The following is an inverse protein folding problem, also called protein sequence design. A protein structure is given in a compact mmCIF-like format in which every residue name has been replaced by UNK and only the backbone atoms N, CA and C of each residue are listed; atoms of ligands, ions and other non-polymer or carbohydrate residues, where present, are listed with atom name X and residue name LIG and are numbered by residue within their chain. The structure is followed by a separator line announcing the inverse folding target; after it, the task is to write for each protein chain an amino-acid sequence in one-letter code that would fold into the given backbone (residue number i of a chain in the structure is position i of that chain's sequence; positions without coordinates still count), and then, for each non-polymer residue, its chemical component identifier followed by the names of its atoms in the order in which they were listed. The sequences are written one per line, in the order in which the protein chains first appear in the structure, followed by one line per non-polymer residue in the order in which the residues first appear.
data_IF_073705296612
#
_entry.id   IF_073705296612
#
_cell.length_a   1.000
_cell.length_b   1.000
_cell.length_c   1.000
_cell.angle_alpha   90.00
_cell.angle_beta   90.00
_cell.angle_gamma   90.00
#
_symmetry.space_group_name_H-M   'P 1'
#
loop_
_entity.id
_entity.type
_entity.pdbx_description
1 polymer ?
#
# COMPACT_ATOMS: atom_id res chain seq x y z
N UNK A 1 -15.75 26.65 -14.95
CA UNK A 1 -15.06 25.85 -14.25
C UNK A 1 -15.85 24.63 -13.55
N UNK A 2 -15.80 23.91 -14.43
CA UNK A 2 -16.64 22.57 -13.43
C UNK A 2 -16.19 22.34 -11.79
N UNK A 3 -17.41 22.05 -11.09
CA UNK A 3 -17.43 21.94 -9.89
C UNK A 3 -16.25 20.86 -9.82
N UNK A 4 -15.64 20.17 -9.97
CA UNK A 4 -14.55 19.06 -9.76
C UNK A 4 -13.60 19.95 -10.30
N UNK A 5 -13.30 20.23 -11.01
CA UNK A 5 -12.15 21.32 -10.97
C UNK A 5 -11.92 22.23 -10.08
N UNK A 6 -13.02 23.15 -9.52
CA UNK A 6 -12.79 23.67 -8.44
C UNK A 6 -12.38 22.86 -7.34
N UNK A 7 -12.67 21.72 -6.86
CA UNK A 7 -12.94 20.38 -5.88
C UNK A 7 -11.40 20.03 -5.64
N UNK A 8 -10.45 19.82 -7.11
CA UNK A 8 -9.35 19.40 -7.57
C UNK A 8 -8.81 20.33 -7.43
N UNK A 9 -8.49 21.30 -7.92
CA UNK A 9 -7.37 22.04 -8.64
C UNK A 9 -6.66 22.87 -7.30
N UNK A 10 -5.30 23.08 -7.31
CA UNK A 10 -4.57 24.23 -6.13
C UNK A 10 -3.37 22.86 -5.99
N UNK A 11 -2.69 23.89 -5.10
CA UNK A 11 -1.70 22.90 -4.42
C UNK A 11 -2.46 23.05 -2.48
N UNK A 12 -2.13 21.41 -2.14
CA UNK A 12 -3.09 21.33 -0.75
C UNK A 12 -4.62 21.22 -0.31
N UNK A 13 -4.77 20.90 0.34
CA UNK A 13 -6.29 21.14 0.76
C UNK A 13 -7.26 22.22 0.02
N UNK A 14 -8.45 22.13 -1.12
CA UNK A 14 -9.19 23.09 -1.60
C UNK A 14 -9.84 23.51 -0.41
N UNK A 15 -9.85 24.34 0.76
CA UNK A 15 -10.40 24.66 1.97
C UNK A 15 -11.64 25.74 1.16
N UNK A 16 -11.60 26.55 0.20
CA UNK A 16 -12.53 27.56 0.16
C UNK A 16 -13.43 27.05 -0.77
N UNK A 17 -13.13 26.30 -1.43
CA UNK A 17 -13.96 25.68 -2.83
C UNK A 17 -14.96 24.39 -1.40
N UNK A 18 -14.74 23.93 -0.78
CA UNK A 18 -15.35 22.83 0.42
C UNK A 18 -16.49 23.85 1.03
N UNK A 19 -15.58 24.86 1.69
CA UNK A 19 -16.84 25.56 1.78
C UNK A 19 -17.59 26.86 1.57
N UNK A 20 -17.27 27.21 -0.06
CA UNK A 20 -18.68 27.49 -0.96
C UNK A 20 -19.49 26.65 -1.09
N UNK A 21 -18.63 24.67 -1.95
CA UNK A 21 -19.33 24.21 -1.93
C UNK A 21 -21.15 23.55 -0.59
N UNK A 22 -20.12 23.40 0.55
CA UNK A 22 -21.10 23.29 1.44
C UNK A 22 -21.94 24.30 2.17
N UNK A 23 -21.59 25.41 1.93
CA UNK A 23 -22.48 26.19 1.90
C UNK A 23 -23.74 26.68 0.77
N UNK A 24 -23.73 26.49 -0.31
CA UNK A 24 -24.61 25.55 -0.94
C UNK A 24 -24.76 24.66 -1.80
N UNK A 25 -24.44 23.64 -0.82
CA UNK A 25 -25.18 22.19 -0.82
C UNK A 25 -26.07 21.37 -1.74
N UNK A 26 -27.51 22.67 -1.39
CA UNK A 26 -28.75 22.03 -1.67
C UNK A 26 -28.57 22.11 -3.63
N UNK A 27 -27.31 22.87 -4.01
CA UNK A 27 -27.21 23.49 -5.77
C UNK A 27 -26.26 22.53 -6.23
N UNK A 28 -25.02 22.17 -5.14
CA UNK A 28 -23.91 21.65 -5.56
C UNK A 28 -23.64 19.81 -5.26
N UNK A 29 -25.03 19.47 -4.81
CA UNK A 29 -25.16 18.26 -4.09
C UNK A 29 -24.97 17.06 -5.77
N UNK A 30 -26.55 17.49 -6.18
CA UNK A 30 -26.84 16.94 -8.04
C UNK A 30 -25.65 17.30 -9.18
N UNK A 31 -24.54 18.43 -8.66
CA UNK A 31 -23.60 17.89 -9.43
C UNK A 31 -22.23 17.27 -9.49
N UNK A 32 -22.21 16.96 -8.22
CA UNK A 32 -21.23 15.33 -7.06
C UNK A 32 -22.01 14.56 -7.86
N UNK A 33 -23.49 14.16 -7.44
CA UNK A 33 -23.84 12.95 -8.03
C UNK A 33 -23.49 12.69 -9.34
N UNK A 34 -24.03 13.39 -10.48
CA UNK A 34 -23.60 13.59 -11.56
C UNK A 34 -22.07 13.25 -12.05
N UNK A 35 -21.12 14.03 -11.43
CA UNK A 35 -19.81 13.66 -11.77
C UNK A 35 -20.15 12.36 -11.09
N UNK A 36 -19.81 11.91 -9.94
CA UNK A 36 -19.73 10.58 -9.22
C UNK A 36 -20.22 9.39 -10.88
N UNK A 37 -21.67 9.46 -10.50
CA UNK A 37 -22.19 8.38 -11.85
C UNK A 37 -21.41 8.46 -13.40
N UNK A 38 -21.25 9.60 -14.08
CA UNK A 38 -20.12 9.50 -14.40
C UNK A 38 -18.45 9.13 -14.84
N UNK A 39 -18.19 9.51 -13.73
CA UNK A 39 -17.06 8.75 -13.16
C UNK A 39 -15.95 8.34 -14.97
N UNK A 40 -15.91 9.69 -15.56
CA UNK A 40 -14.61 9.91 -16.46
C UNK A 40 -13.62 10.66 -16.28
N UNK A 41 -12.85 11.01 -15.22
CA UNK A 41 -12.06 12.09 -15.02
C UNK A 41 -10.94 12.09 -16.22
N UNK A 42 -10.38 13.28 -16.98
CA UNK A 42 -9.78 13.85 -17.81
C UNK A 42 -8.34 13.74 -17.07
N UNK A 43 -7.94 13.57 -15.75
CA UNK A 43 -6.58 13.67 -15.12
C UNK A 43 -7.16 13.70 -13.73
N UNK A 44 -5.66 13.98 -13.24
CA UNK A 44 -5.77 14.22 -12.08
C UNK A 44 -6.26 15.30 -10.99
N UNK A 45 -6.73 16.49 -11.64
CA UNK A 45 -7.63 17.82 -11.02
C UNK A 45 -8.68 17.13 -10.81
N UNK A 46 -9.42 16.48 -11.93
CA UNK A 46 -11.21 16.06 -11.89
C UNK A 46 -11.06 14.53 -11.05
N UNK A 47 -9.59 13.74 -10.76
CA UNK A 47 -9.82 12.34 -9.60
C UNK A 47 -9.76 13.51 -8.47
N UNK A 48 -8.40 14.31 -7.96
CA UNK A 48 -9.03 14.57 -6.42
C UNK A 48 -10.20 15.61 -6.47
N UNK A 49 -11.26 16.60 -7.77
CA UNK A 49 -12.22 16.66 -7.34
C UNK A 49 -13.50 15.24 -6.67
N UNK A 50 -13.24 14.05 -8.01
CA UNK A 50 -14.41 13.11 -7.44
C UNK A 50 -13.97 12.61 -5.92
N UNK A 51 -12.85 12.49 -5.68
CA UNK A 51 -12.05 12.41 -4.36
C UNK A 51 -12.41 13.40 -3.37
N UNK A 52 -12.39 14.42 -3.44
CA UNK A 52 -13.58 15.49 -2.44
C UNK A 52 -14.77 15.20 -2.31
N UNK A 53 -15.28 15.19 -4.12
CA UNK A 53 -16.89 15.16 -3.97
C UNK A 53 -17.45 13.69 -3.09
N UNK A 54 -16.01 12.57 -2.89
CA UNK A 54 -17.10 11.66 -2.13
C UNK A 54 -17.27 11.76 -0.45
N UNK A 55 -15.93 12.85 -0.44
CA UNK A 55 -16.14 12.80 0.88
C UNK A 55 -17.30 13.82 1.72
N UNK A 56 -17.26 14.70 0.68
CA UNK A 56 -18.50 15.92 0.90
C UNK A 56 -19.86 14.92 0.96
N UNK A 57 -20.06 14.37 0.19
CA UNK A 57 -21.53 13.38 -0.02
C UNK A 57 -21.98 12.70 1.77
N UNK A 58 -20.77 12.03 2.16
CA UNK A 58 -20.12 11.65 3.15
C UNK A 58 -20.69 12.56 4.30
N UNK A 59 -19.88 13.60 4.51
CA UNK A 59 -20.20 14.94 5.22
C UNK A 59 -22.25 15.43 5.32
N UNK A 60 -22.27 15.51 4.52
CA UNK A 60 -23.57 15.93 4.37
C UNK A 60 -24.67 14.92 4.29
N UNK A 61 -24.61 13.90 4.73
CA UNK A 61 -25.27 12.53 4.93
C UNK A 61 -26.40 12.69 3.89
N UNK A 62 -26.07 12.57 2.29
CA UNK A 62 -26.46 12.86 1.48
C UNK A 62 -27.30 11.16 0.60
N UNK A 63 -28.47 11.26 1.21
CA UNK A 63 -29.06 9.73 1.32
C UNK A 63 -29.08 9.03 -0.38
N UNK A 64 -29.40 10.34 -1.38
CA UNK A 64 -29.52 10.48 -2.54
C UNK A 64 -27.76 9.98 -3.46
N UNK A 65 -26.48 10.07 -2.27
CA UNK A 65 -25.57 9.29 -3.10
C UNK A 65 -25.17 8.03 -2.76
N UNK A 66 -26.01 7.14 -1.46
CA UNK A 66 -25.83 5.65 -1.71
C UNK A 66 -25.44 4.95 -2.29
N UNK A 67 -26.69 5.04 -3.55
CA UNK A 67 -26.72 4.05 -4.65
C UNK A 67 -25.93 4.34 -5.55
N UNK A 68 -25.27 5.82 -6.10
CA UNK A 68 -24.50 6.25 -6.71
C UNK A 68 -22.82 5.72 -6.41
N UNK A 69 -22.55 6.13 -5.35
CA UNK A 69 -21.76 5.90 -4.43
C UNK A 69 -21.36 4.20 -4.54
N UNK A 70 -22.17 3.41 -4.03
CA UNK A 70 -21.83 1.70 -4.28
C UNK A 70 -21.49 1.22 -5.70
N UNK A 71 -22.50 1.76 -7.20
CA UNK A 71 -22.15 1.71 -8.33
C UNK A 71 -20.49 1.92 -8.81
N UNK A 72 -20.40 3.02 -7.93
CA UNK A 72 -18.62 3.92 -8.00
C UNK A 72 -17.68 2.80 -7.74
N UNK A 73 -17.87 2.31 -6.25
CA UNK A 73 -17.19 1.83 -5.72
C UNK A 73 -16.57 0.21 -6.38
N UNK A 74 -17.51 -0.33 -7.39
CA UNK A 74 -17.67 -1.64 -8.06
C UNK A 74 -16.67 -1.20 -9.71
N UNK A 75 -16.32 -0.06 -9.47
CA UNK A 75 -15.63 0.51 -10.80
C UNK A 75 -13.74 0.31 -10.38
N UNK A 76 -13.28 -0.41 -11.81
CA UNK A 76 -12.00 -0.48 -11.33
C UNK A 76 -11.46 0.73 -10.77
N UNK A 77 -11.68 2.14 -11.55
CA UNK A 77 -11.07 3.41 -11.14
C UNK A 77 -11.11 3.81 -9.79
N UNK A 78 -12.02 3.01 -8.86
CA UNK A 78 -12.22 3.33 -7.74
C UNK A 78 -11.26 3.66 -6.63
N UNK A 79 -10.71 2.32 -6.43
CA UNK A 79 -9.25 2.44 -5.59
C UNK A 79 -8.27 3.28 -5.54
N UNK A 80 -8.16 3.22 -7.05
CA UNK A 80 -7.08 4.74 -7.98
C UNK A 80 -7.24 6.24 -7.27
N UNK A 81 -8.73 6.67 -7.31
CA UNK A 81 -9.19 7.59 -7.07
C UNK A 81 -9.34 7.96 -5.72
N UNK A 82 -9.70 7.03 -4.96
CA UNK A 82 -9.87 6.58 -3.98
C UNK A 82 -8.65 6.91 -2.77
N UNK A 83 -7.75 5.83 -3.31
CA UNK A 83 -6.36 5.77 -3.01
C UNK A 83 -6.35 5.12 -1.12
N UNK A 84 -5.56 6.47 -0.11
CA UNK A 84 -5.78 5.78 1.52
C UNK A 84 -6.79 5.84 2.14
N UNK A 85 -7.99 6.58 1.11
CA UNK A 85 -9.38 6.50 1.92
C UNK A 85 -10.09 5.35 1.54
N UNK A 86 -9.64 4.62 0.34
CA UNK A 86 -10.28 2.92 0.85
C UNK A 86 -10.07 2.41 2.13
N UNK A 87 -8.73 2.05 3.03
CA UNK A 87 -9.01 1.76 4.26
C UNK A 87 -9.44 2.87 5.50
N UNK A 88 -9.04 4.00 5.01
CA UNK A 88 -9.50 5.40 6.05
C UNK A 88 -10.81 5.50 6.43
N UNK A 89 -11.48 6.13 5.12
CA UNK A 89 -12.42 6.56 5.52
C UNK A 89 -13.87 5.92 4.62
N UNK A 90 -13.71 5.07 3.49
CA UNK A 90 -14.83 4.74 2.42
C UNK A 90 -15.87 3.85 3.40
N UNK A 91 -15.59 2.90 3.96
CA UNK A 91 -16.82 2.15 5.20
C UNK A 91 -17.65 3.77 5.98
N UNK A 92 -16.95 4.62 6.77
CA UNK A 92 -17.35 5.98 7.15
C UNK A 92 -18.14 6.66 6.54
N UNK A 93 -18.09 6.68 5.05
CA UNK A 93 -18.32 7.63 4.28
C UNK A 93 -19.75 7.09 3.57
N UNK A 94 -19.80 5.33 3.52
CA UNK A 94 -21.26 4.70 2.87
C UNK A 94 -22.09 4.16 3.85
N UNK A 95 -21.60 4.36 5.29
CA UNK A 95 -22.59 4.32 6.10
C UNK A 95 -23.13 5.59 6.52
N UNK A 96 -22.45 6.71 6.20
CA UNK A 96 -22.78 8.08 6.60
C UNK A 96 -23.92 8.44 5.30
N UNK A 97 -23.61 7.58 4.41
CA UNK A 97 -24.75 8.06 2.89
C UNK A 97 -26.16 7.34 3.14
N UNK A 98 -26.23 6.17 4.02
CA UNK A 98 -27.17 5.23 4.06
C UNK A 98 -28.27 5.48 3.91
N UNK A 99 -29.16 4.41 2.89
CA UNK A 99 -30.80 4.96 2.78
C UNK A 99 -31.58 4.06 3.32
N UNK A 100 -31.16 3.03 4.21
CA UNK A 100 -31.83 2.42 4.93
C UNK A 100 -32.27 0.81 3.94
N UNK A 101 -31.58 0.43 2.76
CA UNK A 101 -31.27 -0.74 2.48
C UNK A 101 -30.02 -1.44 2.77
N UNK A 102 -29.74 -2.69 2.76
CA UNK A 102 -28.41 -2.99 2.58
C UNK A 102 -27.75 -3.60 1.67
N UNK A 103 -28.74 -3.60 0.35
CA UNK A 103 -28.55 -4.58 -0.74
C UNK A 103 -27.50 -3.85 -1.38
N UNK A 104 -27.00 -2.56 -1.44
CA UNK A 104 -26.14 -2.22 -2.15
C UNK A 104 -24.86 -2.62 -1.68
N UNK A 105 -24.33 -2.44 -0.33
CA UNK A 105 -23.66 -2.65 0.58
C UNK A 105 -23.57 -4.44 0.44
N UNK A 106 -23.72 -5.49 0.43
CA UNK A 106 -24.13 -6.63 0.04
C UNK A 106 -23.86 -7.05 -1.16
N UNK A 107 -23.72 -6.38 -2.02
CA UNK A 107 -23.19 -6.50 -3.58
C UNK A 107 -21.89 -6.17 -4.01
N UNK A 108 -21.23 -5.28 -3.23
CA UNK A 108 -20.14 -4.85 -3.42
C UNK A 108 -19.85 -5.59 -2.49
N UNK A 109 -19.89 -6.11 -1.50
CA UNK A 109 -19.12 -7.23 -0.38
C UNK A 109 -18.70 -8.77 -1.42
N UNK A 110 -20.11 -8.77 -2.50
CA UNK A 110 -20.34 -10.46 -3.07
C UNK A 110 -19.98 -10.36 -4.41
N UNK A 111 -19.21 -9.30 -4.95
CA UNK A 111 -18.80 -9.19 -6.28
C UNK A 111 -17.56 -9.17 -6.34
N UNK A 112 -17.21 -10.65 -7.00
CA UNK A 112 -15.57 -10.62 -7.14
C UNK A 112 -14.35 -9.93 -7.83
N UNK A 113 -15.45 -9.10 -8.81
CA UNK A 113 -14.75 -8.12 -9.44
C UNK A 113 -14.29 -7.02 -9.46
N UNK A 114 -15.01 -6.48 -8.02
CA UNK A 114 -14.70 -5.43 -7.07
C UNK A 114 -13.13 -5.24 -6.47
N UNK A 115 -12.35 -4.41 -6.53
CA UNK A 115 -11.66 -4.23 -5.29
C UNK A 115 -11.48 -4.97 -3.77
N UNK A 116 -10.91 -5.93 -3.81
CA UNK A 116 -10.46 -6.37 -2.47
C UNK A 116 -10.88 -5.45 -1.37
N UNK A 117 -10.48 -4.54 -0.91
CA UNK A 117 -10.29 -3.77 0.16
C UNK A 117 -11.37 -2.62 0.03
N UNK A 118 -11.84 -2.49 -1.05
CA UNK A 118 -12.86 -1.89 -0.94
C UNK A 118 -14.44 -2.64 -0.44
N UNK A 119 -14.09 -4.01 -0.63
CA UNK A 119 -15.02 -5.04 -0.56
C UNK A 119 -14.85 -4.93 1.17
N UNK A 120 -13.72 -5.41 1.94
CA UNK A 120 -13.27 -5.36 3.06
C UNK A 120 -13.96 -4.39 3.45
N UNK A 121 -13.80 -3.18 3.34
CA UNK A 121 -14.28 -1.70 3.45
C UNK A 121 -15.96 -2.05 4.34
N UNK A 122 -16.35 -2.76 2.88
CA UNK A 122 -18.06 -2.05 3.64
C UNK A 122 -18.70 -2.82 4.66
N UNK A 123 -17.90 -4.36 5.12
CA UNK A 123 -17.44 -5.34 6.39
C UNK A 123 -17.78 -4.24 7.51
N UNK A 124 -16.64 -2.95 7.25
CA UNK A 124 -16.99 -2.06 8.29
C UNK A 124 -18.31 -0.79 8.36
N UNK A 125 -18.77 -0.83 7.15
CA UNK A 125 -20.09 0.20 7.03
C UNK A 125 -21.21 -0.73 7.50
N UNK A 126 -20.96 -2.25 7.51
CA UNK A 126 -22.06 -2.17 8.55
C UNK A 126 -21.78 -2.46 9.90
N UNK A 127 -20.62 -2.78 10.54
CA UNK A 127 -20.37 -2.83 11.06
C UNK A 127 -20.97 -1.03 12.11
N UNK A 128 -20.95 -0.31 11.38
CA UNK A 128 -21.37 1.36 11.93
C UNK A 128 -22.47 1.08 12.01
N UNK A 129 -23.05 0.77 10.85
CA UNK A 129 -25.24 0.68 10.57
C UNK A 129 -25.73 0.28 12.06
N UNK A 130 -24.88 -1.02 12.34
CA UNK A 130 -25.35 -1.64 13.45
C UNK A 130 -25.18 -1.17 14.81
N UNK A 131 -24.28 -0.57 15.00
CA UNK A 131 -24.11 0.22 16.33
C UNK A 131 -24.65 1.78 15.97
N UNK A 132 -24.64 1.92 15.16
CA UNK A 132 -25.84 3.63 14.98
C UNK A 132 -27.34 3.08 15.19
N UNK A 133 -27.40 1.91 15.17
CA UNK A 133 -29.06 1.09 15.60
C UNK A 133 -29.70 1.54 14.09
N UNK A 134 -28.93 1.44 12.88
CA UNK A 134 -29.76 1.55 11.32
C UNK A 134 -29.81 0.19 11.07
N UNK A 135 -29.25 -0.76 11.19
CA UNK A 135 -29.26 -2.48 10.84
C UNK A 135 -29.57 -2.63 11.85
N UNK A 136 -30.24 -4.02 12.21
CA UNK A 136 -30.66 -4.82 12.69
C UNK A 136 -29.47 -6.15 13.02
N UNK A 137 -29.11 -6.30 13.98
CA UNK A 137 -27.45 -6.90 14.60
C UNK A 137 -27.50 -8.95 14.14
N UNK A 138 -28.86 -9.15 13.66
CA UNK A 138 -29.21 -10.77 13.96
C UNK A 138 -29.58 -9.85 12.51
N UNK A 139 -29.59 -9.71 11.10
CA UNK A 139 -29.76 -9.45 9.92
C UNK A 139 -28.68 -9.41 9.44
N UNK A 140 -27.51 -8.74 10.24
CA UNK A 140 -26.49 -8.60 9.48
C UNK A 140 -25.44 -10.47 10.25
N UNK A 141 -25.76 -10.30 11.20
CA UNK A 141 -25.26 -11.80 11.57
C UNK A 141 -25.71 -13.01 11.05
N UNK A 142 -26.83 -13.33 10.60
CA UNK A 142 -27.33 -14.28 9.16
C UNK A 142 -26.63 -13.96 7.48
N UNK A 143 -26.37 -12.27 7.71
CA UNK A 143 -26.02 -11.96 5.59
C UNK A 143 -24.10 -12.49 6.28
N UNK A 144 -23.49 -12.50 7.33
CA UNK A 144 -22.50 -12.67 7.61
C UNK A 144 -22.27 -14.59 7.69
N UNK A 145 -22.92 -15.57 8.60
CA UNK A 145 -23.08 -16.52 8.17
C UNK A 145 -22.92 -17.28 6.95
N UNK A 146 -23.95 -16.41 6.12
CA UNK A 146 -24.45 -16.75 5.08
C UNK A 146 -23.07 -16.57 3.75
N UNK A 147 -22.57 -15.75 4.04
CA UNK A 147 -21.27 -15.02 3.06
C UNK A 147 -20.11 -16.40 3.18
N UNK A 148 -20.21 -16.63 4.65
CA UNK A 148 -18.75 -17.77 4.52
C UNK A 148 -18.45 -19.08 3.30
N UNK A 149 -19.84 -19.50 2.60
CA UNK A 149 -19.65 -20.10 1.46
C UNK A 149 -19.91 -19.61 0.19
N UNK A 150 -20.46 -18.11 0.30
CA UNK A 150 -20.92 -17.40 -0.98
C UNK A 150 -19.49 -16.73 -1.10
N UNK A 151 -18.92 -16.47 -0.43
CA UNK A 151 -18.03 -15.10 -0.92
C UNK A 151 -16.52 -15.64 -1.87
N UNK A 152 -16.42 -15.08 -2.13
CA UNK A 152 -15.15 -15.38 -3.68
C UNK A 152 -14.03 -14.16 -3.70
N UNK A 153 -12.55 -15.06 -3.39
CA UNK A 153 -12.15 -16.02 -3.55
C UNK A 153 -12.50 -16.95 -2.59
N UNK A 154 -12.29 -18.16 -2.61
CA UNK A 154 -12.12 -19.19 -1.02
C UNK A 154 -11.09 -19.58 -1.03
N UNK A 155 -10.07 -18.49 -0.54
CA UNK A 155 -8.44 -18.41 -0.48
C UNK A 155 -8.14 -17.24 0.25
N UNK A 156 -7.31 -16.82 0.22
CA UNK A 156 -6.55 -15.39 1.13
C UNK A 156 -6.87 -14.43 0.19
N UNK A 157 -7.51 -13.36 1.11
CA UNK A 157 -8.43 -12.07 0.16
C UNK A 157 -8.60 -11.38 1.76
N UNK A 158 -8.19 -9.95 1.18
CA UNK A 158 -8.19 -8.70 2.43
C UNK A 158 -9.96 -8.61 2.72
N UNK A 159 -10.84 -9.76 1.94
CA UNK A 159 -12.58 -9.45 2.17
C UNK A 159 -12.81 -10.63 3.25
N UNK A 160 -11.55 -11.58 3.70
CA UNK A 160 -12.20 -12.50 5.02
C UNK A 160 -11.56 -11.69 6.43
N UNK A 161 -10.73 -10.80 6.08
CA UNK A 161 -10.06 -9.83 7.19
C UNK A 161 -11.06 -9.02 7.68
N UNK A 162 -11.66 -8.17 6.62
CA UNK A 162 -13.24 -7.71 6.69
C UNK A 162 -14.28 -8.27 7.31
N UNK A 163 -14.86 -9.55 6.97
CA UNK A 163 -15.49 -10.84 7.35
C UNK A 163 -15.43 -11.36 9.08
N UNK A 164 -14.25 -11.29 9.11
CA UNK A 164 -13.90 -11.82 10.55
C UNK A 164 -14.02 -10.40 11.32
N UNK A 165 -13.28 -9.75 11.05
CA UNK A 165 -13.35 -8.60 11.92
C UNK A 165 -15.07 -7.69 12.37
N UNK A 166 -15.71 -7.70 11.50
CA UNK A 166 -17.11 -7.74 11.69
C UNK A 166 -17.69 -8.49 12.18
N UNK A 167 -17.49 -9.77 12.66
CA UNK A 167 -17.92 -11.42 13.70
C UNK A 167 -17.48 -10.83 15.14
N UNK A 168 -15.90 -10.14 14.59
CA UNK A 168 -15.63 -9.47 16.05
C UNK A 168 -15.98 -8.48 16.55
N UNK A 169 -16.43 -8.07 16.18
CA UNK A 169 -16.69 -6.28 16.10
C UNK A 169 -18.16 -5.72 16.88
N UNK A 170 -19.30 -6.87 16.51
CA UNK A 170 -20.37 -7.31 16.27
C UNK A 170 -20.68 -7.81 17.86
N UNK A 171 -19.62 -8.88 18.07
CA UNK A 171 -19.78 -9.48 19.37
C UNK A 171 -20.66 -11.11 19.10
N UNK A 172 -20.21 -11.42 17.81
CA UNK A 172 -21.05 -12.81 17.17
C UNK A 172 -20.55 -14.20 17.39
N UNK A 173 -20.52 -14.09 18.36
CA UNK A 173 -19.35 -15.66 19.28
C UNK A 173 -20.88 -16.65 18.54
N UNK A 174 -21.71 -17.08 18.35
CA UNK A 174 -22.16 -17.67 17.45
C UNK A 174 -21.15 -18.39 16.24
N UNK A 175 -20.75 -17.26 15.46
CA UNK A 175 -20.08 -17.32 14.06
C UNK A 175 -18.10 -17.53 14.67
N UNK A 176 -17.98 -17.85 16.30
CA UNK A 176 -16.62 -18.48 15.95
C UNK A 176 -16.04 -19.51 15.55
N UNK A 177 -16.89 -20.47 15.29
CA UNK A 177 -16.37 -21.88 14.90
C UNK A 177 -16.43 -21.78 13.25
N UNK A 178 -16.92 -20.52 12.52
CA UNK A 178 -16.73 -20.12 11.25
C UNK A 178 -15.10 -19.47 10.65
N UNK A 179 -14.87 -18.85 11.36
CA UNK A 179 -14.09 -18.19 11.46
C UNK A 179 -12.89 -18.70 11.98
N UNK A 180 -12.97 -19.38 13.18
CA UNK A 180 -11.81 -20.78 13.29
C UNK A 180 -11.88 -21.54 11.79
N UNK A 181 -12.29 -21.78 11.36
CA UNK A 181 -12.29 -22.74 9.79
C UNK A 181 -12.00 -22.16 8.82
N UNK A 182 -11.81 -20.33 8.63
CA UNK A 182 -11.70 -19.27 7.88
C UNK A 182 -9.96 -19.32 7.87
N UNK A 183 -9.67 -19.19 9.32
CA UNK A 183 -8.21 -19.32 9.78
C UNK A 183 -7.32 -20.70 9.46
N UNK A 184 -7.73 -21.55 9.82
CA UNK A 184 -7.41 -23.06 9.18
C UNK A 184 -7.16 -23.05 8.03
N UNK A 185 -8.11 -22.57 6.76
CA UNK A 185 -7.84 -22.71 5.34
C UNK A 185 -7.08 -21.74 4.61
N UNK A 186 -6.27 -20.65 5.87
CA UNK A 186 -5.54 -19.82 5.13
C UNK A 186 -6.17 -18.35 4.58
N UNK A 187 -7.82 -18.21 4.88
CA UNK A 187 -8.69 -17.15 3.81
C UNK A 187 -8.63 -16.09 4.53
N UNK A 188 -8.27 -16.14 5.98
CA UNK A 188 -7.51 -14.57 7.03
C UNK A 188 -5.98 -14.33 6.75
N UNK A 189 -5.56 -13.05 6.24
CA UNK A 189 -3.61 -13.01 6.23
C UNK A 189 -4.12 -13.31 7.64
N UNK A 190 -2.77 -14.01 8.01
CA UNK A 190 -2.17 -14.14 9.69
C UNK A 190 -0.84 -13.20 9.83
N UNK A 191 -0.51 -12.58 8.82
CA UNK A 191 0.42 -11.75 9.04
C UNK A 191 0.00 -10.35 9.85
N UNK A 192 -1.58 -9.97 9.52
CA UNK A 192 -2.03 -8.84 10.21
C UNK A 192 -2.97 -9.21 11.55
N UNK A 193 -3.31 -10.41 11.44
CA UNK A 193 -4.52 -10.53 12.91
C UNK A 193 -4.05 -11.82 12.80
N UNK A 194 -3.92 -12.23 14.21
CA UNK A 194 -3.68 -14.00 14.52
C UNK A 194 -5.46 -14.30 15.13
N UNK A 195 -5.63 -15.49 15.62
CA UNK A 195 -6.84 -16.40 15.43
C UNK A 195 -6.73 -16.09 17.50
N UNK A 196 -5.67 -15.87 17.81
CA UNK A 196 -6.29 -15.18 19.41
C UNK A 196 -6.43 -13.65 19.16
N UNK A 197 -5.88 -13.00 18.35
CA UNK A 197 -5.95 -11.21 18.18
C UNK A 197 -7.50 -11.43 17.78
N UNK A 198 -8.22 -12.30 17.31
CA UNK A 198 -9.66 -12.37 16.77
C UNK A 198 -10.61 -12.58 18.41
N UNK A 199 -9.94 -13.77 19.35
CA UNK A 199 -10.88 -13.78 20.46
C UNK A 199 -11.07 -12.93 21.07
N UNK A 200 -9.57 -12.02 21.01
CA UNK A 200 -9.27 -11.10 22.13
C UNK A 200 -10.20 -10.02 21.74
N UNK A 201 -10.40 -9.29 20.49
CA UNK A 201 -11.84 -8.58 19.77
C UNK A 201 -12.89 -8.85 20.03
N UNK A 202 -13.30 -10.32 19.93
CA UNK A 202 -14.56 -11.00 20.18
C UNK A 202 -14.78 -10.74 21.82
N UNK A 203 -13.88 -11.09 22.62
CA UNK A 203 -14.27 -10.73 24.18
C UNK A 203 -14.39 -9.30 24.51
N UNK A 204 -14.05 -8.63 24.06
CA UNK A 204 -13.63 -7.32 24.23
C UNK A 204 -15.14 -6.39 23.93
N UNK A 205 -15.61 -6.87 22.37
CA UNK A 205 -17.11 -6.51 21.93
C UNK A 205 -18.22 -6.73 23.01
N UNK A 206 -18.20 -8.21 23.18
CA UNK A 206 -18.50 -8.94 24.00
C UNK A 206 -18.97 -8.42 25.59
N UNK A 207 -17.66 -7.52 26.10
CA UNK A 207 -17.71 -7.17 27.88
C UNK A 207 -18.65 -5.69 27.82
N UNK A 208 -19.24 -4.98 26.77
CA UNK A 208 -19.73 -3.91 26.48
C UNK A 208 -19.06 -2.86 26.75
N UNK A 209 -17.64 -3.16 26.50
CA UNK A 209 -16.23 -1.69 26.15
C UNK A 209 -16.66 -1.61 24.88
N UNK A 210 -17.32 -0.72 24.37
CA UNK A 210 -17.70 -0.32 23.35
C UNK A 210 -16.50 0.29 22.43
N UNK A 211 -15.67 -0.13 21.59
CA UNK A 211 -14.97 0.65 20.43
C UNK A 211 -14.43 1.45 20.89
N UNK A 212 -14.68 2.46 22.04
CA UNK A 212 -13.26 3.49 22.62
C UNK A 212 -11.93 2.91 22.23
N UNK A 213 -12.11 1.31 22.94
CA UNK A 213 -10.41 0.69 23.13
C UNK A 213 -10.21 -0.14 21.76
N UNK A 214 -10.97 -0.06 20.84
CA UNK A 214 -10.30 -0.49 19.07
C UNK A 214 -10.30 0.63 18.56
N UNK A 215 -9.51 1.49 18.65
CA UNK A 215 -9.55 2.72 17.95
C UNK A 215 -10.86 3.70 17.60
N UNK A 216 -11.47 4.23 18.79
CA UNK A 216 -12.65 4.17 18.46
C UNK A 216 -13.64 4.99 17.07
N UNK A 217 -12.49 5.97 16.89
CA UNK A 217 -12.73 6.73 15.28
C UNK A 217 -13.10 5.71 14.09
N UNK A 218 -13.21 4.64 14.17
CA UNK A 218 -12.85 3.76 13.01
C UNK A 218 -14.33 3.16 12.90
N UNK A 219 -14.97 3.15 13.47
CA UNK A 219 -16.67 2.73 13.27
C UNK A 219 -17.53 3.99 13.49
N UNK A 220 -17.02 5.14 13.46
CA UNK A 220 -17.77 6.38 13.57
C UNK A 220 -18.43 6.52 12.32
N UNK A 221 -19.28 7.33 12.14
CA UNK A 221 -19.97 8.07 10.99
C UNK A 221 -18.95 9.15 10.36
N UNK A 222 -18.77 9.28 8.50
CA UNK A 222 -17.72 10.50 8.55
C UNK A 222 -18.05 11.79 8.97
N UNK A 223 -17.37 12.37 9.54
CA UNK A 223 -17.39 13.69 9.78
C UNK A 223 -16.67 15.01 8.90
N UNK A 224 -16.38 15.94 9.31
CA UNK A 224 -15.52 16.81 8.66
C UNK A 224 -14.76 17.17 7.70
N UNK A 225 -15.28 17.11 6.26
CA UNK A 225 -14.04 16.91 5.26
C UNK A 225 -12.53 17.46 5.87
N UNK A 226 -12.81 18.70 6.02
CA UNK A 226 -11.43 19.51 6.02
C UNK A 226 -10.74 18.72 7.21
N UNK A 227 -11.80 18.82 8.44
CA UNK A 227 -10.99 18.26 9.87
C UNK A 227 -10.57 16.69 9.80
N UNK A 228 -11.35 15.76 8.71
CA UNK A 228 -10.64 14.48 8.84
C UNK A 228 -9.40 14.27 7.69
N UNK A 229 -9.10 15.38 6.32
CA UNK A 229 -8.85 15.06 5.35
C UNK A 229 -7.07 16.25 5.29
N UNK A 230 -7.13 17.17 6.54
CA UNK A 230 -6.32 18.66 5.69
C UNK A 230 -4.76 17.98 5.73
N UNK A 231 -4.23 17.00 6.82
CA UNK A 231 -3.66 16.62 7.39
C UNK A 231 -2.86 15.32 6.59
N UNK A 232 -3.89 15.21 6.07
CA UNK A 232 -3.31 14.00 4.98
C UNK A 232 -2.00 14.45 3.81
N UNK A 233 -1.05 13.08 3.66
CA UNK A 233 0.17 13.63 2.75
C UNK A 233 -0.78 14.33 1.34
N UNK A 234 -1.05 13.56 0.36
CA UNK A 234 -1.68 14.45 -0.92
C UNK A 234 -2.25 15.89 -0.74
N UNK A 235 -2.89 16.08 0.48
CA UNK A 235 -3.22 17.76 1.37
C UNK A 235 -1.83 18.46 1.05
N UNK A 236 -0.54 17.96 1.84
CA UNK A 236 0.28 18.52 2.65
C UNK A 236 1.27 18.86 1.24
N UNK A 237 1.61 20.65 1.56
CA UNK A 237 2.66 21.16 0.38
C UNK A 237 3.84 20.19 -0.04
N UNK A 238 3.86 19.75 -1.16
CA UNK A 238 5.10 18.66 -1.58
C UNK A 238 6.24 20.14 -1.36
N UNK A 239 6.95 19.30 -0.31
CA UNK A 239 8.22 20.28 0.14
C UNK A 239 8.80 20.37 -1.28
N UNK A 240 9.37 21.53 -1.64
CA UNK A 240 10.17 21.64 -2.64
C UNK A 240 11.08 20.78 -3.01
N UNK A 241 10.94 19.99 -3.81
CA UNK A 241 12.50 19.32 -4.36
C UNK A 241 13.48 20.19 -4.09
N UNK A 242 13.83 20.34 -3.03
CA UNK A 242 15.25 20.96 -3.01
C UNK A 242 16.03 19.59 -3.47
N UNK A 243 16.06 20.30 -4.89
CA UNK A 243 17.56 19.60 -5.43
C UNK A 243 18.53 19.46 -4.60
N UNK A 244 18.52 18.15 -4.18
CA UNK A 244 19.70 17.83 -2.67
C UNK A 244 20.90 18.33 -3.51
N UNK A 245 21.42 19.40 -3.27
CA UNK A 245 22.53 20.33 -3.90
C UNK A 245 23.43 19.07 -2.46
N UNK A 246 23.91 17.43 -3.21
CA UNK A 246 25.07 17.26 -3.10
C UNK A 246 25.91 18.35 -2.50
N UNK A 247 26.24 18.33 -1.27
CA UNK A 247 26.73 19.05 -0.79
C UNK A 247 27.84 17.64 0.28
N UNK A 248 28.81 17.24 -0.46
CA UNK A 248 30.09 16.66 -0.32
C UNK A 248 29.98 16.70 1.26
N UNK A 249 29.22 15.93 1.65
CA UNK A 249 29.98 15.35 3.28
C UNK A 249 31.58 15.53 3.39
N UNK A 250 32.16 16.60 3.24
CA UNK A 250 33.43 16.33 3.34
C UNK A 250 33.64 15.69 4.34
N UNK A 251 34.39 14.15 4.49
CA UNK A 251 35.05 13.33 5.65
C UNK A 251 34.36 11.91 5.44
N UNK A 252 33.64 11.51 4.43
CA UNK A 252 33.55 10.10 4.44
C UNK A 252 35.20 9.59 3.90
N UNK A 253 35.98 8.96 4.94
CA UNK A 253 37.10 7.86 4.47
C UNK A 253 36.46 7.17 3.21
N UNK A 254 36.59 7.56 1.84
CA UNK A 254 37.00 6.13 0.59
C UNK A 254 37.20 5.23 1.03
N UNK A 255 37.17 3.80 0.79
CA UNK A 255 37.83 2.84 1.60
C UNK A 255 38.26 2.24 0.36
N UNK A 256 39.44 2.73 0.49
CA UNK A 256 40.39 2.59 -0.81
C UNK A 256 40.73 0.81 -0.37
N UNK A 257 40.36 0.40 -1.20
CA UNK A 257 40.19 -1.21 -1.52
C UNK A 257 41.88 -1.85 -1.62
N UNK A 258 42.58 -0.47 -2.22
CA UNK A 258 44.30 -1.13 -2.19
C UNK A 258 45.16 -0.51 -1.07
N UNK A 259 44.39 0.55 0.30
CA UNK A 259 45.57 0.34 0.95
C UNK A 259 46.20 -0.18 1.66
N UNK A 260 46.42 -1.19 1.33
CA UNK A 260 47.32 -2.03 2.12
C UNK A 260 48.45 -2.69 1.18
N UNK A 261 48.14 -2.37 -0.11
CA UNK A 261 48.84 -2.71 -1.49
C UNK A 261 50.29 -1.74 -1.61
N UNK A 262 51.13 -1.59 -1.45
CA UNK A 262 52.30 -1.32 -1.63
C UNK A 262 52.75 -1.16 -3.01
N UNK A 263 52.72 0.53 -4.00
CA UNK A 263 53.13 0.45 -5.17
C UNK A 263 54.37 -0.11 -6.17
N UNK A 264 55.20 -1.23 -5.04
CA UNK A 264 55.92 -2.30 -5.76
C UNK A 264 55.34 -3.56 -5.98
N UNK A 265 54.30 -4.17 -5.13
CA UNK A 265 53.73 -4.96 -4.88
C UNK A 265 53.57 -5.73 -6.01
N UNK A 266 53.04 -6.93 -6.12
CA UNK A 266 52.37 -7.51 -7.34
C UNK A 266 50.88 -7.30 -7.79
N UNK A 267 50.18 -6.42 -8.43
CA UNK A 267 49.00 -6.07 -8.60
C UNK A 267 47.82 -6.86 -8.57
N UNK A 268 46.73 -6.57 -7.42
CA UNK A 268 45.82 -7.43 -6.99
C UNK A 268 45.23 -8.00 -8.34
N UNK A 269 44.93 -7.52 -9.50
CA UNK A 269 44.09 -7.99 -10.51
C UNK A 269 45.06 -9.06 -10.88
N UNK A 270 45.51 -9.36 -10.63
CA UNK A 270 46.49 -11.02 -11.25
C UNK A 270 47.43 -10.67 -12.80
N UNK A 271 47.35 -9.26 -12.98
CA UNK A 271 48.32 -9.17 -14.01
C UNK A 271 49.53 -9.28 -14.28
N UNK A 272 50.22 -10.00 -12.94
CA UNK A 272 52.02 -10.14 -12.90
C UNK A 272 52.94 -9.02 -13.13
N UNK A 273 52.10 -7.45 -13.33
CA UNK A 273 53.36 -6.07 -13.18
C UNK A 273 52.97 -5.67 -11.69
N UNK A 274 53.65 -4.99 -11.05
CA UNK A 274 53.52 -3.96 -10.36
C UNK A 274 52.53 -2.86 -9.95
N UNK A 275 52.21 -3.02 -8.91
CA UNK A 275 50.66 -2.27 -8.69
C UNK A 275 50.86 -1.10 -9.71
N UNK A 276 52.11 0.11 -9.25
CA UNK A 276 52.31 1.30 -9.88
C UNK A 276 52.04 1.43 -11.85
N UNK A 277 52.18 0.02 -11.79
CA UNK A 277 52.12 0.26 -13.46
C UNK A 277 51.48 -0.42 -14.21
N UNK A 278 50.69 -0.74 -13.33
CA UNK A 278 49.15 -1.62 -13.83
C UNK A 278 47.83 -0.80 -13.28
N UNK A 279 47.12 -0.83 -12.15
CA UNK A 279 45.69 -0.78 -11.61
C UNK A 279 45.88 0.91 -11.15
N UNK A 280 46.95 1.24 -10.34
CA UNK A 280 47.35 2.49 -9.52
C UNK A 280 47.28 4.14 -10.56
N UNK A 281 47.82 3.37 -12.05
CA UNK A 281 47.73 4.76 -12.99
C UNK A 281 46.31 4.89 -13.94
N UNK A 282 45.50 3.38 -13.40
CA UNK A 282 44.62 3.44 -14.24
C UNK A 282 43.37 4.11 -13.77
N UNK A 283 43.55 4.93 -12.20
CA UNK A 283 42.83 5.34 -11.12
C UNK A 283 42.90 7.17 -11.57
N UNK A 284 43.81 7.94 -13.23
CA UNK A 284 43.67 8.85 -13.75
C UNK A 284 42.69 8.92 -15.14
N UNK A 285 41.89 8.95 -15.41
CA UNK A 285 40.54 8.72 -16.25
C UNK A 285 39.98 10.02 -16.42
N UNK A 286 39.94 11.02 -17.45
CA UNK A 286 39.14 11.74 -17.18
C UNK A 286 37.72 11.20 -17.99
N UNK A 287 36.26 11.86 -17.60
CA UNK A 287 35.13 11.72 -18.11
C UNK A 287 35.45 11.25 -19.49
N UNK A 288 34.69 9.96 -19.81
CA UNK A 288 34.97 9.75 -21.49
C UNK A 288 34.01 10.87 -22.19
N UNK A 289 34.33 11.38 -23.25
CA UNK A 289 33.51 12.26 -23.97
C UNK A 289 32.83 11.55 -24.97
N UNK A 290 31.34 11.95 -25.39
CA UNK A 290 30.71 11.29 -26.00
C UNK A 290 30.78 10.59 -27.49
N UNK A 291 30.98 9.71 -27.42
CA UNK A 291 31.26 8.98 -29.07
C UNK A 291 29.52 8.80 -29.60
N UNK A 292 29.72 9.10 -30.99
CA UNK A 292 28.57 9.67 -31.93
C UNK A 292 28.17 8.02 -32.41
N UNK A 293 27.10 7.83 -32.28
CA UNK A 293 26.28 6.41 -32.66
C UNK A 293 26.45 6.35 -34.01
N UNK A 294 26.87 5.35 -34.56
CA UNK A 294 26.77 5.22 -36.00
C UNK A 294 25.54 4.39 -36.78
N UNK A 295 24.46 5.48 -37.27
CA UNK A 295 23.09 4.99 -37.95
C UNK A 295 23.60 3.90 -38.93
N UNK A 296 23.32 2.38 -38.64
CA UNK A 296 22.95 1.23 -39.73
C UNK A 296 22.80 0.37 -38.84
N UNK A 297 21.23 0.17 -38.66
CA UNK A 297 20.34 -0.88 -38.89
C UNK A 297 18.82 -0.61 -39.00
N UNK A 298 18.32 0.06 -40.11
CA UNK A 298 16.92 -0.18 -39.98
C UNK A 298 16.28 -1.36 -40.28
N UNK A 299 14.65 -1.26 -39.56
CA UNK A 299 13.50 -2.34 -39.94
C UNK A 299 13.22 -3.44 -40.14
N UNK A 300 12.47 -3.80 -39.02
CA UNK A 300 11.35 -3.79 -39.53
C UNK A 300 10.28 -3.89 -38.73
N UNK A 301 9.19 -3.19 -38.83
CA UNK A 301 8.31 -2.82 -38.54
C UNK A 301 7.20 -4.28 -37.61
N UNK A 302 6.64 -3.44 -36.76
CA UNK A 302 5.43 -3.62 -35.95
C UNK A 302 4.94 -2.15 -35.75
N UNK A 303 4.03 -1.62 -35.92
CA UNK A 303 3.03 -0.82 -35.88
C UNK A 303 2.12 -0.68 -34.99
N UNK A 304 1.99 0.31 -34.23
CA UNK A 304 1.00 0.93 -33.27
C UNK A 304 0.60 0.17 -32.01
N UNK A 305 1.24 0.71 -31.24
CA UNK A 305 0.48 1.57 -29.71
C UNK A 305 1.42 1.79 -29.32
N UNK A 306 1.98 3.13 -29.40
CA UNK A 306 2.50 4.34 -28.65
C UNK A 306 1.38 5.23 -27.84
N UNK A 307 1.50 4.77 -26.55
CA UNK A 307 1.35 5.75 -25.71
C UNK A 307 2.45 5.55 -24.41
N UNK A 308 3.34 6.93 -24.67
CA UNK A 308 3.99 7.12 -23.67
C UNK A 308 3.49 7.61 -22.05
N UNK A 309 3.59 6.88 -21.14
CA UNK A 309 3.87 7.07 -19.75
C UNK A 309 4.57 5.83 -18.96
N UNK A 310 5.77 6.31 -18.22
CA UNK A 310 6.76 5.63 -17.85
C UNK A 310 6.89 4.51 -17.32
N UNK A 311 6.21 3.04 -17.21
CA UNK A 311 5.58 2.04 -16.99
C UNK A 311 6.66 1.13 -16.93
N UNK A 312 6.62 0.72 -15.84
CA UNK A 312 7.61 -0.77 -15.55
C UNK A 312 7.65 -1.93 -15.80
N UNK A 313 7.52 -1.98 -17.14
CA UNK A 313 7.11 -3.04 -18.28
C UNK A 313 7.45 -4.17 -17.69
N UNK A 314 8.62 -4.74 -17.08
CA UNK A 314 9.49 -5.93 -16.94
C UNK A 314 9.99 -6.05 -15.62
N UNK A 315 9.57 -5.86 -14.62
CA UNK A 315 9.69 -5.91 -12.99
C UNK A 315 10.18 -7.77 -12.81
N UNK A 316 11.52 -7.86 -13.03
CA UNK A 316 12.01 -9.41 -12.46
C UNK A 316 12.87 -9.43 -10.75
N UNK A 317 12.06 -10.02 -9.76
CA UNK A 317 13.03 -10.09 -8.61
C UNK A 317 14.26 -10.66 -8.93
N UNK A 318 14.57 -11.73 -9.96
CA UNK A 318 16.22 -12.06 -10.15
C UNK A 318 16.90 -10.84 -10.64
N UNK A 319 16.81 -9.74 -10.88
CA UNK A 319 17.32 -8.46 -11.87
C UNK A 319 16.95 -6.84 -10.71
N UNK A 320 18.35 -6.34 -10.33
CA UNK A 320 18.17 -5.30 -9.37
C UNK A 320 17.81 -4.63 -10.53
N UNK A 321 16.54 -3.45 -10.14
CA UNK A 321 16.27 -2.26 -11.36
C UNK A 321 16.48 -1.52 -11.14
N UNK A 322 16.94 -0.53 -12.07
CA UNK A 322 17.29 0.75 -12.19
C UNK A 322 17.27 1.52 -10.91
N UNK A 323 17.63 2.28 -10.05
CA UNK A 323 17.37 2.53 -8.85
C UNK A 323 16.32 3.66 -8.98
N UNK A 324 16.88 4.80 -10.15
CA UNK A 324 16.51 5.88 -10.40
C UNK A 324 14.92 5.86 -11.38
N UNK A 325 15.04 4.82 -12.17
CA UNK A 325 13.64 4.51 -12.49
C UNK A 325 12.36 3.98 -11.65
N UNK A 326 13.35 3.13 -10.82
CA UNK A 326 12.33 2.45 -9.65
C UNK A 326 11.70 3.81 -8.82
N UNK A 327 12.41 4.47 -8.79
CA UNK A 327 12.10 5.33 -7.35
C UNK A 327 10.70 6.62 -8.18
N UNK A 328 11.06 6.86 -9.62
CA UNK A 328 10.52 7.62 -10.12
C UNK A 328 9.16 6.90 -10.73
N UNK A 329 9.05 5.92 -10.64
CA UNK A 329 7.55 5.31 -10.79
C UNK A 329 6.98 5.63 -9.56
N UNK A 330 5.42 5.55 -10.13
CA UNK A 330 4.31 5.67 -9.47
C UNK A 330 4.44 4.13 -8.33
N UNK A 331 3.90 4.91 -7.20
CA UNK A 331 4.19 3.52 -5.83
C UNK A 331 2.97 2.22 -6.42
N UNK A 332 1.67 2.56 -7.10
CA UNK A 332 1.01 1.52 -7.40
C UNK A 332 1.47 1.17 -8.47
N UNK A 333 2.13 1.38 -9.24
CA UNK A 333 2.69 1.38 -10.54
C UNK A 333 4.23 -0.29 -10.33
N UNK A 334 4.61 0.36 -9.41
CA UNK A 334 5.47 -0.62 -8.19
C UNK A 334 4.73 -1.91 -8.08
N UNK A 335 4.13 -1.55 -7.55
CA UNK A 335 3.45 -2.64 -7.01
C UNK A 335 2.59 -3.63 -7.91
N UNK A 336 1.59 -3.29 -8.81
CA UNK A 336 0.91 -3.75 -10.23
C UNK A 336 2.30 -4.37 -11.19
N UNK A 337 3.78 -3.88 -11.18
CA UNK A 337 4.69 -4.59 -11.64
C UNK A 337 5.47 -5.99 -10.89
N UNK A 338 5.25 -5.65 -9.54
CA UNK A 338 5.28 -7.08 -8.85
C UNK A 338 4.51 -7.56 -8.55
N UNK A 339 2.56 -7.67 -8.29
CA UNK A 339 1.92 -8.87 -8.89
C UNK A 339 1.59 -9.25 -10.03
N UNK A 340 2.12 -8.03 -11.33
CA UNK A 340 2.30 -8.97 -12.43
C UNK A 340 3.09 -10.15 -12.57
N UNK A 341 4.45 -10.32 -12.09
CA UNK A 341 5.43 -11.11 -12.01
C UNK A 341 5.07 -12.10 -10.85
N UNK A 342 4.12 -12.32 -10.66
CA UNK A 342 3.61 -13.24 -9.51
C UNK A 342 2.13 -13.34 -9.63
N UNK A 343 2.04 -13.14 -10.66
CA UNK A 343 0.35 -13.50 -11.09
C UNK A 343 0.27 -15.19 -11.31
N UNK A 344 1.40 -15.43 -12.11
CA UNK A 344 1.57 -17.05 -12.14
C UNK A 344 2.18 -18.04 -10.88
N UNK A 345 2.51 -17.65 -10.02
CA UNK A 345 3.22 -17.85 -8.99
C UNK A 345 2.18 -18.96 -8.11
N UNK A 346 2.44 -19.99 -7.67
CA UNK A 346 1.83 -21.29 -7.15
C UNK A 346 1.14 -21.24 -5.97
N UNK A 347 1.51 -20.30 -5.38
CA UNK A 347 1.43 -19.79 -3.94
C UNK A 347 0.21 -18.30 -4.07
N UNK A 348 -0.88 -18.42 -3.53
CA UNK A 348 -1.73 -17.31 -3.37
C UNK A 348 -1.20 -16.38 -2.64
N UNK A 349 -0.30 -16.84 -1.66
CA UNK A 349 0.38 -15.57 -0.64
C UNK A 349 1.11 -14.60 -1.47
N UNK A 350 1.78 -15.54 -2.55
CA UNK A 350 2.85 -14.88 -3.22
C UNK A 350 1.69 -13.85 -4.10
N UNK A 351 0.67 -14.17 -4.69
CA UNK A 351 -0.23 -13.48 -5.56
C UNK A 351 -0.95 -12.21 -4.92
N UNK A 352 -0.37 -12.09 -3.59
CA UNK A 352 -1.11 -11.36 -2.69
C UNK A 352 -0.59 -9.89 -2.78
N UNK A 353 -1.66 -8.91 -2.79
CA UNK A 353 -1.56 -7.31 -2.77
C UNK A 353 -0.17 -7.52 -1.36
N UNK A 354 -0.47 -7.43 -0.74
CA UNK A 354 0.61 -7.37 0.97
C UNK A 354 2.13 -7.68 0.28
N UNK A 355 2.14 -9.11 -0.17
CA UNK A 355 3.50 -9.85 -0.89
C UNK A 355 4.22 -8.78 -1.46
N UNK A 356 3.14 -7.72 -2.47
CA UNK A 356 3.67 -6.62 -3.54
C UNK A 356 4.27 -5.99 -3.22
N UNK A 357 3.29 -5.62 -1.87
CA UNK A 357 3.86 -4.37 -1.11
C UNK A 357 5.17 -4.45 -0.53
N UNK A 358 5.60 -5.35 0.55
CA UNK A 358 6.41 -5.47 1.00
C UNK A 358 7.78 -5.85 -0.37
N UNK A 359 7.82 -6.17 -1.40
CA UNK A 359 8.30 -6.74 -1.80
C UNK A 359 8.98 -5.14 -2.61
N UNK A 360 8.37 -3.95 -3.10
CA UNK A 360 8.29 -2.81 -3.39
C UNK A 360 9.15 -2.13 -2.25
N UNK A 361 8.79 -2.09 -0.81
CA UNK A 361 9.09 -1.67 0.26
C UNK A 361 10.46 -2.30 0.43
N UNK A 362 10.85 -3.43 0.02
CA UNK A 362 12.29 -3.87 0.47
C UNK A 362 13.25 -3.29 -0.78
N UNK A 363 12.47 -3.13 -2.46
CA UNK A 363 13.22 -2.84 -3.59
C UNK A 363 13.52 -0.64 -3.19
N UNK A 364 12.55 -0.79 -2.73
CA UNK A 364 12.58 0.69 -2.72
C UNK A 364 14.41 0.76 -1.49
N UNK A 365 14.37 0.05 0.00
CA UNK A 365 15.24 0.29 0.57
C UNK A 365 16.87 -0.07 -0.16
N UNK A 366 16.39 -0.89 -1.51
CA UNK A 366 17.57 -1.31 -1.99
C UNK A 366 17.67 -0.25 -3.16
N UNK A 367 17.28 0.48 -3.47
CA UNK A 367 16.93 1.94 -4.46
C UNK A 367 17.83 3.26 -3.64
N UNK A 368 17.24 3.08 -2.54
CA UNK A 368 18.39 4.48 -1.24
C UNK A 368 19.46 3.96 -0.95
N UNK A 369 20.07 3.17 -1.55
CA UNK A 369 21.54 2.15 -1.33
C UNK A 369 21.87 2.17 -0.56
N UNK A 370 23.48 2.24 0.38
CA UNK A 370 24.55 2.39 1.47
C UNK A 370 23.74 2.79 2.44
N UNK A 371 22.60 3.50 2.46
CA UNK A 371 22.83 4.10 3.74
C UNK A 371 21.49 3.32 4.75
N UNK A 372 20.95 2.25 4.01
CA UNK A 372 20.21 1.32 5.13
C UNK A 372 21.22 0.45 4.90
N UNK A 373 20.73 -0.79 5.79
CA UNK A 373 21.29 -2.26 5.87
C UNK A 373 21.06 -2.82 4.89
N UNK A 374 19.94 -3.18 4.64
CA UNK A 374 19.37 -3.97 3.43
C UNK A 374 20.10 -4.38 2.23
N UNK A 375 20.68 -3.50 1.67
CA UNK A 375 21.16 -4.43 0.64
C UNK A 375 22.53 -4.25 0.71
N UNK A 376 23.80 -4.35 1.81
CA UNK A 376 24.26 -5.14 2.68
C UNK A 376 24.04 -6.63 2.57
N UNK A 377 22.89 -6.74 3.60
CA UNK A 377 22.23 -7.70 3.86
C UNK A 377 21.92 -9.07 2.35
N UNK A 378 21.43 -8.09 1.76
CA UNK A 378 20.99 -8.36 0.57
C UNK A 378 22.00 -9.36 -0.21
N UNK A 379 22.98 -8.49 -0.39
CA UNK A 379 24.17 -9.75 -0.75
C UNK A 379 25.37 -10.29 -0.18
N UNK A 380 24.72 -9.97 1.46
CA UNK A 380 24.93 -11.30 2.46
C UNK A 380 24.19 -12.54 2.25
N UNK A 381 23.21 -12.74 1.87
CA UNK A 381 22.59 -13.31 1.78
C UNK A 381 22.93 -13.96 0.58
N UNK A 382 22.88 -13.09 -0.61
CA UNK A 382 23.20 -14.33 -1.98
C UNK A 382 24.62 -14.55 -2.15
N UNK A 383 25.27 -14.22 -1.34
CA UNK A 383 27.03 -14.76 -1.14
C UNK A 383 27.14 -16.31 -0.21
N UNK A 384 25.79 -16.23 0.65
CA UNK A 384 25.32 -17.49 1.49
C UNK A 384 24.71 -18.68 0.58
N UNK A 385 23.97 -18.37 -0.60
CA UNK A 385 23.73 -19.13 -1.49
C UNK A 385 22.17 -19.43 -2.03
N UNK A 386 21.34 -18.08 -1.15
CA UNK A 386 20.12 -17.28 -2.17
C UNK A 386 19.93 -17.00 -3.19
N UNK A 387 19.16 -17.34 -4.10
CA UNK A 387 19.18 -16.22 -5.38
C UNK A 387 18.39 -14.65 -5.05
N UNK A 388 18.32 -14.24 -5.89
CA UNK A 388 18.13 -12.44 -5.12
C UNK A 388 16.18 -12.46 -4.71
N UNK A 389 15.70 -13.02 -5.43
CA UNK A 389 14.03 -12.89 -4.89
C UNK A 389 14.04 -14.16 -4.14
N UNK A 390 14.86 -15.04 -3.46
CA UNK A 390 14.65 -15.43 -2.34
C UNK A 390 14.96 -14.41 -1.30
N UNK A 391 16.23 -14.13 -1.32
CA UNK A 391 16.81 -12.73 -0.36
C UNK A 391 16.31 -11.82 -0.17
N UNK A 392 15.21 -11.03 -1.34
CA UNK A 392 13.90 -10.44 -1.15
C UNK A 392 12.95 -10.57 -0.55
N UNK A 393 12.33 -12.20 0.10
CA UNK A 393 11.30 -12.89 0.78
C UNK A 393 12.30 -12.41 2.48
N UNK A 394 13.43 -13.25 2.24
CA UNK A 394 14.11 -13.28 3.63
C UNK A 394 14.22 -12.05 4.20
N UNK A 395 14.49 -10.97 3.77
CA UNK A 395 14.48 -9.32 4.69
C UNK A 395 13.07 -9.04 4.64
N UNK A 396 11.95 -9.11 3.13
CA UNK A 396 10.93 -9.37 3.81
C UNK A 396 10.04 -9.78 4.65
N UNK A 397 10.26 -10.89 5.55
CA UNK A 397 9.55 -11.67 6.24
C UNK A 397 10.43 -10.43 7.91
N UNK A 398 11.96 -10.52 7.71
CA UNK A 398 11.81 -9.75 8.39
C UNK A 398 11.24 -8.50 9.26
N UNK A 399 11.01 -7.27 8.03
CA UNK A 399 10.11 -5.93 7.81
C UNK A 399 8.86 -6.41 8.46
N UNK A 400 8.02 -7.84 8.15
CA UNK A 400 6.46 -7.90 7.79
C UNK A 400 6.64 -8.38 10.02
N UNK A 401 7.50 -8.58 10.53
CA UNK A 401 7.18 -9.09 11.89
C UNK A 401 8.06 -8.02 12.43
N UNK A 402 8.56 -7.09 12.28
CA UNK A 402 8.50 -5.65 12.63
C UNK A 402 7.67 -4.74 12.77
N UNK A 403 6.63 -4.64 11.57
CA UNK A 403 5.92 -4.13 11.39
C UNK A 403 4.67 -4.08 12.45
N UNK A 404 4.52 -6.05 11.90
CA UNK A 404 3.80 -6.38 13.46
C UNK A 404 3.68 -6.14 14.34
N UNK A 405 5.16 -5.93 15.05
CA UNK A 405 5.48 -5.50 16.92
C UNK A 405 5.27 -4.15 16.87
N UNK A 406 5.21 -3.44 16.00
CA UNK A 406 5.06 -1.56 15.81
C UNK A 406 3.47 -1.70 16.05
N UNK A 407 2.83 -2.04 15.02
CA UNK A 407 1.19 -2.09 15.26
C UNK A 407 0.55 -2.93 16.77
N UNK A 408 1.37 -4.09 17.29
CA UNK A 408 1.17 -4.75 18.90
C UNK A 408 1.42 -3.56 19.47
N UNK A 409 2.63 -2.60 19.36
CA UNK A 409 2.93 -1.81 20.40
C UNK A 409 1.92 -0.76 20.51
N UNK A 410 1.82 0.11 18.94
CA UNK A 410 0.58 1.27 19.18
C UNK A 410 -0.22 0.65 19.93
N UNK A 411 -1.16 -0.92 19.19
CA UNK A 411 -2.71 -1.35 19.76
C UNK A 411 -2.44 -0.88 21.69
N UNK A 412 -1.45 -1.60 22.00
CA UNK A 412 -1.24 -1.12 23.54
C UNK A 412 -0.71 0.20 24.26
N UNK A 413 -1.10 1.06 23.42
CA UNK A 413 -1.16 2.49 23.92
C UNK A 413 0.94 2.92 23.77
N UNK A 414 1.48 2.21 23.44
CA UNK A 414 3.07 2.40 23.63
C UNK A 414 3.33 3.00 22.12
N UNK A 415 3.99 4.23 22.49
CA UNK A 415 4.72 4.65 21.20
C UNK A 415 5.99 4.24 22.02
N UNK A 416 6.76 3.90 20.61
CA UNK A 416 8.23 4.27 20.70
C UNK A 416 9.07 5.24 20.97
N UNK A 417 9.67 5.02 21.77
CA UNK A 417 11.16 6.33 21.72
C UNK A 417 12.19 6.05 21.02
N UNK A 418 12.28 6.93 20.35
CA UNK A 418 13.48 7.37 19.47
C UNK A 418 13.10 6.67 17.41
N UNK A 419 14.57 6.03 17.40
CA UNK A 419 14.03 5.30 15.96
C UNK A 419 13.59 4.46 15.84
N UNK A 420 12.48 3.81 15.38
CA UNK A 420 11.65 2.85 15.61
C UNK A 420 12.22 1.77 14.46
N UNK A 421 13.05 1.83 14.05
CA UNK A 421 13.63 1.00 12.62
C UNK A 421 14.97 0.36 13.23
N UNK A 422 14.96 1.06 14.43
CA UNK A 422 16.39 0.64 15.15
C UNK A 422 16.64 -1.28 14.67
N UNK A 423 15.39 -1.68 15.42
CA UNK A 423 15.07 -2.97 16.04
C UNK A 423 15.39 -4.08 14.31
N UNK A 424 14.26 -3.42 13.57
CA UNK A 424 14.32 -3.60 11.95
C UNK A 424 15.65 -4.21 11.65
N UNK A 425 16.41 -2.96 11.81
CA UNK A 425 18.41 -3.32 11.16
C UNK A 425 18.80 -3.73 11.95
N UNK A 426 18.74 -3.92 13.25
CA UNK A 426 19.51 -4.94 13.90
C UNK A 426 19.32 -6.52 13.83
N UNK A 427 17.88 -6.66 13.52
CA UNK A 427 17.31 -7.93 12.79
C UNK A 427 17.98 -8.17 11.58
N UNK A 428 17.90 -7.49 10.90
CA UNK A 428 18.69 -7.71 9.51
C UNK A 428 20.20 -7.76 9.68
N UNK A 429 20.72 -6.93 10.33
CA UNK A 429 22.46 -7.45 10.55
C UNK A 429 22.33 -9.29 10.60
N UNK A 430 21.95 -9.64 11.77
CA UNK A 430 21.94 -11.06 12.02
C UNK A 430 21.24 -12.50 11.33
N UNK A 431 20.43 -11.76 10.39
CA UNK A 431 19.79 -12.48 9.40
C UNK A 431 20.88 -13.33 8.42
N UNK A 432 20.56 -14.94 8.53
CA UNK A 432 21.65 -15.49 7.71
C UNK A 432 20.71 -16.38 6.96
N UNK A 433 20.78 -16.64 5.29
CA UNK A 433 20.27 -17.55 4.56
C UNK A 433 19.58 -19.12 5.35
N UNK A 434 20.60 -19.59 6.09
CA UNK A 434 20.09 -20.89 7.10
C UNK A 434 18.70 -20.40 7.69
N UNK A 435 19.04 -19.21 8.64
CA UNK A 435 18.08 -19.14 9.39
C UNK A 435 16.32 -18.88 8.67
N UNK A 436 16.59 -18.29 7.07
CA UNK A 436 15.56 -18.57 6.25
C UNK A 436 15.44 -19.46 5.66
N UNK A 437 16.07 -20.43 5.02
CA UNK A 437 15.97 -21.63 5.12
C UNK A 437 14.94 -22.47 6.19
N UNK A 438 15.55 -22.73 7.64
CA UNK A 438 14.86 -23.42 8.66
C UNK A 438 13.41 -22.64 9.03
N UNK A 439 13.09 -21.20 8.65
CA UNK A 439 11.83 -20.68 8.96
C UNK A 439 10.48 -21.34 8.03
N UNK A 440 11.04 -21.89 6.65
CA UNK A 440 9.51 -22.43 6.12
C UNK A 440 9.43 -23.53 6.03
#
# INVERSE_FOLDING_TARGET
MDILDQLGSGEGMPIEAIRAATANRAAVAPLLLEAIERCTPKGEIEENGLFIAFHLLGQWREKSAYRPLARFLRRPEAYRILGDAVSETVHRVMASVFDGDPGPIYDIINDPEADEFLRRGMFGALVILVLHGELDRSEVARFLQSSFTALKPQGPCAVWNGWQGAVSALGLTELTPLVREAFERDFVDQVYLDFEEFEADLKQACAGDPLESQQGWEYELFGDTIAELADWACFQPKEPEVARRFVPSSAVPTHNPFRNVGRNDPCPCGSGKKFKKCCLDKQRVEPPTTVAVDDRYAMDEWDDLADADGQIQDYDPLVEPDPDEWLTAGEQERIDAVKYYHRDARSEAERSTVHAVIHVVVENQIAEGDELPVRRTMTRLMDQGLDRHEAIHAVGSVLAGHINELMREAKAGRNPEGDVNVPYFAELERLTAKDWLNSG
#
